data_IF_339692801290
#
_entry.id   IF_339692801290
#
_cell.length_a   1.000
_cell.length_b   1.000
_cell.length_c   1.000
_cell.angle_alpha   90.00
_cell.angle_beta   90.00
_cell.angle_gamma   90.00
#
_symmetry.space_group_name_H-M   'P 1'
#
loop_
_entity.id
_entity.type
_entity.pdbx_description
1 polymer ?
#
# COMPACT_ATOMS: atom_id res chain seq x y z
N UNK A 1 -18.54 -31.46 -20.79
CA UNK A 1 -17.72 -29.99 -20.58
C UNK A 1 -17.53 -30.15 -18.76
N UNK A 2 -18.20 -29.85 -17.74
CA UNK A 2 -18.36 -30.11 -16.64
C UNK A 2 -17.13 -30.77 -16.02
N UNK A 3 -16.38 -32.01 -16.65
CA UNK A 3 -15.59 -32.81 -16.01
C UNK A 3 -14.06 -32.20 -16.39
N UNK A 4 -13.91 -31.27 -17.50
CA UNK A 4 -12.43 -30.79 -17.86
C UNK A 4 -12.38 -29.96 -17.30
N UNK A 5 -13.66 -28.99 -16.77
CA UNK A 5 -13.05 -27.72 -15.82
C UNK A 5 -12.60 -27.98 -14.58
N UNK A 6 -13.02 -29.43 -14.15
CA UNK A 6 -12.72 -29.86 -12.73
C UNK A 6 -11.40 -30.33 -12.82
N UNK A 7 -11.26 -31.23 -13.41
CA UNK A 7 -9.45 -31.25 -13.96
C UNK A 7 -8.83 -30.50 -13.89
N UNK A 8 -8.99 -29.45 -14.67
CA UNK A 8 -7.95 -28.07 -14.37
C UNK A 8 -8.09 -27.27 -13.05
N UNK A 9 -8.53 -27.51 -11.90
CA UNK A 9 -9.30 -26.78 -10.62
C UNK A 9 -8.09 -28.07 -9.64
N UNK A 10 -8.18 -29.17 -10.05
CA UNK A 10 -7.89 -30.43 -9.02
C UNK A 10 -6.23 -30.42 -9.79
N UNK A 11 -5.91 -30.08 -10.98
CA UNK A 11 -4.45 -30.01 -11.18
C UNK A 11 -3.47 -28.68 -10.97
N UNK A 12 -4.58 -27.68 -10.82
CA UNK A 12 -3.30 -26.56 -10.16
C UNK A 12 -3.64 -26.85 -8.71
N UNK A 13 -4.69 -27.43 -8.08
CA UNK A 13 -4.67 -27.20 -6.55
C UNK A 13 -3.37 -28.31 -6.07
N UNK A 14 -3.32 -30.09 -7.03
CA UNK A 14 -2.23 -30.37 -7.03
C UNK A 14 -0.96 -29.70 -7.09
N UNK A 15 -0.60 -29.05 -8.04
CA UNK A 15 0.53 -28.31 -8.49
C UNK A 15 1.19 -26.99 -7.33
N UNK A 16 0.14 -26.50 -6.41
CA UNK A 16 0.05 -25.50 -5.45
C UNK A 16 0.16 -26.55 -4.06
N UNK A 17 -0.30 -27.55 -4.03
CA UNK A 17 0.15 -28.34 -2.79
C UNK A 17 1.57 -29.02 -2.89
N UNK A 18 2.10 -29.65 -4.37
CA UNK A 18 3.48 -29.78 -4.11
C UNK A 18 4.54 -28.84 -4.01
N UNK A 19 4.28 -27.30 -4.81
CA UNK A 19 4.99 -26.26 -4.28
C UNK A 19 4.79 -26.30 -2.92
N UNK A 20 4.23 -25.82 -2.31
CA UNK A 20 3.87 -25.83 -0.73
C UNK A 20 4.76 -27.22 0.00
N UNK A 21 4.75 -28.41 -0.01
CA UNK A 21 5.75 -29.38 0.30
C UNK A 21 7.05 -29.58 0.11
N UNK A 22 7.47 -29.59 -1.51
CA UNK A 22 8.49 -28.60 -1.78
C UNK A 22 9.43 -27.38 -0.78
N UNK A 23 8.45 -26.88 -0.77
CA UNK A 23 8.93 -25.24 0.26
C UNK A 23 9.16 -25.55 1.96
N UNK A 24 8.46 -26.96 2.19
CA UNK A 24 9.09 -27.14 3.41
C UNK A 24 9.53 -27.99 3.83
N UNK A 25 10.14 -28.74 2.43
CA UNK A 25 11.34 -29.79 2.72
C UNK A 25 12.47 -28.58 2.57
N UNK A 26 13.12 -27.67 2.34
CA UNK A 26 13.73 -26.16 2.46
C UNK A 26 13.75 -26.33 3.72
N UNK A 27 13.04 -26.35 4.34
CA UNK A 27 13.08 -25.44 5.52
C UNK A 27 13.42 -26.73 6.67
N UNK A 28 13.39 -28.02 6.29
CA UNK A 28 14.52 -28.94 6.92
C UNK A 28 15.97 -29.04 6.52
N UNK A 29 15.50 -28.72 6.02
CA UNK A 29 17.70 -28.55 5.55
C UNK A 29 18.72 -27.65 6.17
N UNK A 30 19.52 -28.36 6.52
CA UNK A 30 20.79 -27.63 7.33
C UNK A 30 21.16 -26.32 6.40
N UNK A 31 22.17 -26.76 5.60
CA UNK A 31 22.21 -26.12 4.56
C UNK A 31 21.40 -25.04 3.54
N UNK A 32 21.40 -24.00 3.97
CA UNK A 32 20.11 -22.71 3.10
C UNK A 32 20.56 -22.45 2.26
N UNK A 33 22.38 -22.75 1.80
CA UNK A 33 22.62 -22.64 0.21
C UNK A 33 21.74 -23.00 -0.61
N UNK A 34 21.62 -24.33 -0.73
CA UNK A 34 20.80 -25.52 -1.52
C UNK A 34 19.35 -25.27 -1.63
N UNK A 35 19.21 -24.20 -2.70
CA UNK A 35 18.24 -24.26 -2.88
C UNK A 35 17.17 -24.69 -4.05
N UNK A 36 17.97 -25.70 -4.05
CA UNK A 36 17.13 -26.70 -5.22
C UNK A 36 15.09 -27.25 -4.66
N UNK A 37 15.05 -26.87 -3.72
CA UNK A 37 13.67 -27.40 -3.35
C UNK A 37 12.41 -26.47 -3.73
N UNK A 38 13.29 -24.65 -3.01
CA UNK A 38 12.95 -23.53 -3.50
C UNK A 38 12.53 -23.53 -4.76
N UNK A 39 13.45 -23.38 -5.74
CA UNK A 39 13.42 -23.96 -7.59
C UNK A 39 12.42 -24.78 -7.77
N UNK A 40 12.52 -25.85 -7.19
CA UNK A 40 11.37 -27.18 -7.72
C UNK A 40 9.58 -26.31 -7.08
N UNK A 41 9.49 -25.45 -6.07
CA UNK A 41 8.61 -25.09 -5.66
C UNK A 41 8.53 -23.72 -6.36
N UNK A 42 8.80 -23.08 -6.72
CA UNK A 42 8.62 -21.97 -7.70
C UNK A 42 8.37 -22.16 -8.87
N UNK A 43 8.91 -23.04 -9.50
CA UNK A 43 7.98 -24.02 -10.67
C UNK A 43 7.03 -24.27 -10.67
N UNK A 44 6.88 -24.99 -9.35
CA UNK A 44 4.97 -25.86 -9.45
C UNK A 44 4.03 -24.29 -9.17
N UNK A 45 4.72 -23.33 -8.30
CA UNK A 45 3.74 -22.32 -8.58
C UNK A 45 3.32 -21.79 -10.23
N UNK A 46 4.60 -21.99 -11.16
CA UNK A 46 4.46 -21.07 -12.54
C UNK A 46 3.56 -21.78 -12.83
N UNK A 47 3.90 -23.10 -13.32
CA UNK A 47 2.97 -24.17 -13.26
C UNK A 47 1.57 -24.46 -13.27
N UNK A 48 1.03 -24.02 -11.61
CA UNK A 48 -0.39 -24.08 -11.40
C UNK A 48 -0.67 -22.27 -12.35
N UNK A 49 -0.10 -21.49 -11.88
CA UNK A 49 -0.62 -19.88 -12.98
C UNK A 49 -0.85 -20.14 -14.13
N UNK A 50 0.07 -21.20 -14.79
CA UNK A 50 -0.51 -21.36 -16.55
C UNK A 50 -1.64 -22.56 -16.34
N UNK A 51 -1.97 -23.27 -15.80
CA UNK A 51 -3.26 -24.14 -15.48
C UNK A 51 -4.19 -23.20 -14.99
N UNK A 52 -4.49 -22.21 -13.92
CA UNK A 52 -5.47 -21.06 -13.29
C UNK A 52 -5.23 -20.37 -14.67
N UNK A 53 -4.74 -19.63 -15.46
CA UNK A 53 -4.69 -18.89 -16.01
C UNK A 53 -5.85 -19.29 -17.92
N UNK A 54 -5.24 -20.28 -17.63
CA UNK A 54 -6.41 -21.45 -18.97
C UNK A 54 -7.92 -21.96 -18.82
N UNK A 55 -8.45 -21.19 -16.93
CA UNK A 55 -9.56 -21.51 -16.67
C UNK A 55 -9.95 -19.97 -16.56
N UNK A 56 -9.41 -18.90 -15.95
CA UNK A 56 -9.44 -17.75 -15.49
C UNK A 56 -8.07 -16.91 -15.17
N UNK A 57 -8.10 -15.95 -16.23
CA UNK A 57 -6.84 -15.18 -15.48
C UNK A 57 -6.91 -14.54 -14.02
N UNK A 58 -8.08 -14.32 -13.24
CA UNK A 58 -8.29 -13.34 -12.07
C UNK A 58 -7.39 -13.81 -10.99
N UNK A 59 -8.10 -13.34 -9.90
CA UNK A 59 -7.61 -13.80 -8.79
C UNK A 59 -6.08 -15.23 -8.13
N UNK A 60 -6.60 -15.84 -8.90
CA UNK A 60 -6.16 -17.62 -8.76
C UNK A 60 -4.87 -17.29 -9.17
N UNK A 61 -5.47 -17.21 -10.20
CA UNK A 61 -3.30 -17.08 -11.37
C UNK A 61 -2.49 -16.07 -10.92
N UNK A 62 -3.05 -14.95 -10.47
CA UNK A 62 -2.55 -13.87 -9.63
C UNK A 62 -1.85 -13.97 -8.23
N UNK A 63 -2.50 -14.91 -7.63
CA UNK A 63 -1.97 -15.71 -6.27
C UNK A 63 -1.12 -16.65 -6.53
N UNK A 64 -1.08 -17.32 -7.49
CA UNK A 64 0.34 -18.31 -8.03
C UNK A 64 1.92 -17.64 -8.62
N UNK A 65 1.20 -16.78 -8.71
CA UNK A 65 2.47 -15.74 -9.29
C UNK A 65 2.94 -14.99 -8.53
N UNK A 66 1.84 -14.64 -7.45
CA UNK A 66 2.58 -13.71 -6.05
C UNK A 66 3.44 -15.08 -5.19
N UNK A 67 2.79 -16.05 -5.31
CA UNK A 67 3.59 -17.53 -4.17
C UNK A 67 4.95 -17.40 -5.35
N UNK A 68 4.89 -17.62 -6.42
CA UNK A 68 6.12 -17.90 -7.01
C UNK A 68 7.55 -16.59 -7.07
N UNK A 69 6.81 -15.28 -6.68
CA UNK A 69 7.68 -14.30 -6.63
C UNK A 69 8.36 -14.81 -5.20
N UNK A 70 7.61 -14.63 -4.30
CA UNK A 70 7.69 -14.81 -2.89
C UNK A 70 8.84 -15.99 -2.15
N UNK A 71 8.21 -17.03 -3.34
CA UNK A 71 9.65 -17.94 -3.56
C UNK A 71 11.09 -17.58 -3.41
N UNK A 72 10.90 -16.62 -4.91
CA UNK A 72 12.35 -15.98 -5.19
C UNK A 72 12.91 -14.80 -4.19
N UNK A 73 12.16 -14.55 -3.85
CA UNK A 73 12.60 -12.88 -2.51
C UNK A 73 12.87 -14.46 -1.50
N UNK A 74 12.50 -15.72 -1.28
CA UNK A 74 13.36 -16.49 0.09
C UNK A 74 14.49 -16.97 -0.46
N UNK A 75 14.38 -17.38 -1.68
CA UNK A 75 16.10 -17.24 -2.68
C UNK A 75 17.04 -16.10 -2.40
N UNK A 76 16.70 -15.21 -2.61
CA UNK A 76 17.55 -13.82 -3.00
C UNK A 76 17.78 -13.13 -1.23
N UNK A 77 17.10 -13.75 -0.28
CA UNK A 77 17.19 -13.34 1.48
C UNK A 77 16.72 -14.58 2.77
N UNK A 78 18.10 -15.28 2.09
CA UNK A 78 17.68 -17.03 2.58
C UNK A 78 17.67 -16.21 4.64
N UNK A 79 18.07 -15.04 5.10
CA UNK A 79 18.75 -15.25 6.11
C UNK A 79 17.22 -14.85 6.86
N UNK A 80 16.23 -14.45 6.12
CA UNK A 80 14.87 -13.83 6.40
C UNK A 80 13.61 -14.56 6.06
N UNK A 81 12.67 -15.11 6.70
CA UNK A 81 11.95 -15.87 6.88
C UNK A 81 10.60 -14.99 5.90
N UNK A 82 10.08 -15.33 4.38
CA UNK A 82 8.90 -15.08 4.08
C UNK A 82 8.04 -16.21 3.50
N UNK A 83 8.39 -17.33 3.55
CA UNK A 83 7.42 -18.36 3.33
C UNK A 83 6.79 -19.03 4.68
N UNK A 84 5.39 -19.36 4.64
CA UNK A 84 4.77 -19.72 5.78
C UNK A 84 4.57 -18.92 6.89
N UNK A 85 4.58 -17.54 6.63
CA UNK A 85 4.51 -16.64 7.79
C UNK A 85 2.73 -16.86 8.12
N UNK A 86 2.53 -16.41 9.46
CA UNK A 86 1.29 -16.58 9.95
C UNK A 86 0.44 -15.09 8.75
N UNK A 87 -0.41 -14.97 9.78
CA UNK A 87 -1.26 -13.51 8.84
C UNK A 87 -0.75 -12.26 9.36
N UNK A 88 -0.44 -12.12 10.45
CA UNK A 88 0.09 -11.78 11.22
C UNK A 88 1.69 -10.99 11.30
N UNK A 89 2.36 -11.89 11.14
CA UNK A 89 3.77 -12.31 10.52
C UNK A 89 3.92 -11.26 9.65
N UNK A 90 2.93 -12.02 8.10
CA UNK A 90 3.10 -11.20 6.97
C UNK A 90 2.86 -10.07 6.94
N UNK A 91 1.85 -9.13 8.05
CA UNK A 91 1.76 -7.93 7.84
C UNK A 91 2.45 -7.36 8.46
N UNK A 92 3.51 -7.68 10.14
CA UNK A 92 4.45 -7.35 9.80
C UNK A 92 5.58 -7.19 8.76
N UNK A 93 6.01 -8.26 8.53
CA UNK A 93 7.03 -8.18 7.05
C UNK A 93 6.49 -7.12 6.12
N UNK A 94 5.10 -6.92 5.71
CA UNK A 94 4.92 -6.17 4.55
C UNK A 94 5.00 -4.81 5.14
N UNK A 95 5.44 -4.52 6.11
CA UNK A 95 5.17 -2.83 6.50
C UNK A 95 6.98 -2.84 7.27
N UNK A 96 7.40 -3.62 7.49
CA UNK A 96 8.87 -3.40 7.45
C UNK A 96 9.45 -3.30 6.07
N UNK A 97 9.11 -3.49 4.96
CA UNK A 97 9.68 -3.71 3.64
C UNK A 97 10.09 -2.29 3.21
N UNK A 98 11.27 -1.70 2.90
CA UNK A 98 11.88 -0.55 2.68
C UNK A 98 11.35 -0.29 0.55
N UNK A 99 11.38 -1.52 -0.16
CA UNK A 99 11.27 -1.26 -1.37
C UNK A 99 10.09 -1.62 -1.37
N UNK A 100 9.15 -0.81 -2.62
CA UNK A 100 7.71 -1.25 -2.96
C UNK A 100 7.57 -2.81 -3.30
N UNK A 101 8.35 -3.06 -3.98
CA UNK A 101 7.97 -4.42 -5.17
C UNK A 101 8.02 -5.40 -4.27
N UNK A 102 8.84 -5.50 -3.51
CA UNK A 102 8.93 -6.40 -2.16
C UNK A 102 8.00 -6.09 -1.67
N UNK A 103 7.26 -5.31 -1.32
CA UNK A 103 6.09 -5.15 -0.34
C UNK A 103 4.83 -5.67 -1.22
N UNK A 104 5.20 -5.29 -2.20
CA UNK A 104 3.82 -6.03 -3.06
C UNK A 104 3.66 -7.38 -3.25
N UNK A 105 4.71 -8.01 -3.61
CA UNK A 105 5.18 -9.61 -3.47
C UNK A 105 4.13 -10.18 -1.94
N UNK A 106 4.77 -9.49 -0.91
CA UNK A 106 4.07 -9.84 0.23
C UNK A 106 3.00 -9.82 0.16
N UNK A 107 2.13 -8.64 0.08
CA UNK A 107 0.77 -7.83 0.32
C UNK A 107 -0.09 -8.97 -1.18
N UNK A 108 0.46 -9.31 -1.75
CA UNK A 108 -0.40 -10.01 -3.09
C UNK A 108 -0.41 -11.60 -2.59
N UNK A 109 1.15 -12.22 -2.50
CA UNK A 109 1.22 -13.89 -2.12
C UNK A 109 0.10 -14.14 -0.80
N UNK A 110 -0.09 -13.15 0.58
CA UNK A 110 -0.59 -13.27 1.63
C UNK A 110 -2.42 -13.06 1.58
N UNK A 111 -2.21 -11.71 0.40
CA UNK A 111 -3.60 -11.81 0.25
C UNK A 111 -4.01 -10.06 1.22
N UNK A 112 -3.22 -9.62 1.36
CA UNK A 112 -3.31 -8.30 1.86
C UNK A 112 -2.93 -7.11 1.02
N UNK A 113 -3.38 -7.02 -0.36
CA UNK A 113 -3.18 -6.24 -1.08
C UNK A 113 -4.42 -5.79 -1.22
N UNK A 114 -4.99 -5.21 0.11
CA UNK A 114 -6.23 -4.14 0.49
C UNK A 114 -5.86 -2.57 0.52
N UNK A 115 -6.40 -1.88 0.01
CA UNK A 115 -6.29 -0.37 0.34
C UNK A 115 -6.01 0.03 2.11
N UNK A 116 -6.99 -0.60 3.30
CA UNK A 116 -6.44 -0.75 4.62
C UNK A 116 -4.45 -1.03 4.78
N UNK A 117 -4.46 -2.30 4.24
CA UNK A 117 -3.29 -2.44 4.71
C UNK A 117 -2.43 -1.77 4.61
N UNK A 118 -2.38 -0.85 3.07
CA UNK A 118 -1.41 0.07 2.93
C UNK A 118 -1.33 1.16 3.25
N UNK A 119 -2.20 1.65 4.55
CA UNK A 119 -1.83 2.97 5.00
C UNK A 119 -1.13 2.46 6.21
N UNK A 120 -0.59 1.87 6.98
CA UNK A 120 0.73 1.60 7.51
C UNK A 120 1.77 1.42 7.12
N UNK A 121 1.40 0.61 6.12
CA UNK A 121 2.92 0.82 4.84
C UNK A 121 3.52 2.06 4.46
N UNK A 122 2.59 2.59 4.20
CA UNK A 122 2.90 4.00 3.90
C UNK A 122 3.27 5.32 4.99
N UNK A 123 2.69 4.91 6.33
CA UNK A 123 3.16 5.70 7.21
C UNK A 123 4.30 5.41 7.79
N UNK A 124 4.89 4.29 7.77
CA UNK A 124 6.10 3.51 8.05
C UNK A 124 7.41 4.14 7.12
N UNK A 125 6.64 4.26 5.71
CA UNK A 125 7.72 4.90 5.17
C UNK A 125 8.18 6.78 4.74
N UNK A 126 6.90 6.87 5.78
CA UNK A 126 6.76 8.55 5.63
C UNK A 126 7.82 8.97 6.78
N UNK A 127 8.04 7.88 7.67
CA UNK A 127 9.00 7.99 8.69
C UNK A 127 10.26 8.21 8.47
N UNK A 128 10.64 7.77 7.11
CA UNK A 128 12.11 7.26 6.42
C UNK A 128 11.96 8.30 4.98
N UNK A 129 12.73 9.85 5.27
CA UNK A 129 12.99 10.27 4.22
C UNK A 129 13.40 10.09 3.15
N UNK A 130 14.79 9.04 3.68
CA UNK A 130 15.01 8.79 2.11
C UNK A 130 14.96 7.76 1.37
N UNK A 131 13.65 7.40 1.77
CA UNK A 131 13.08 5.90 1.03
C UNK A 131 11.85 6.50 0.74
N UNK A 132 11.07 7.32 1.14
CA UNK A 132 9.71 7.84 0.82
C UNK A 132 9.29 8.17 -0.22
N UNK A 133 10.24 8.77 -0.83
CA UNK A 133 9.50 9.25 -2.02
C UNK A 133 10.11 8.43 -4.19
N UNK A 134 10.79 7.50 -3.46
CA UNK A 134 10.88 6.54 -4.92
C UNK A 134 9.36 5.27 -4.47
N UNK A 135 9.73 4.70 -3.20
CA UNK A 135 8.60 4.18 -3.01
C UNK A 135 7.44 4.54 -3.06
N UNK A 136 6.83 5.81 -3.18
CA UNK A 136 5.70 6.59 -3.36
C UNK A 136 5.38 6.58 -4.41
N UNK A 137 6.69 7.01 -5.27
CA UNK A 137 6.21 6.71 -7.20
C UNK A 137 6.24 5.30 -7.23
N UNK A 138 6.78 4.51 -7.12
CA UNK A 138 6.37 2.92 -7.48
C UNK A 138 5.16 2.83 -7.35
N UNK A 139 4.74 2.79 -5.56
CA UNK A 139 3.42 2.35 -5.78
C UNK A 139 1.97 3.03 -6.17
N UNK A 140 2.32 5.00 -6.46
CA UNK A 140 1.38 5.50 -7.27
C UNK A 140 0.97 5.09 -8.97
N UNK A 141 2.56 4.31 -9.46
CA UNK A 141 2.07 3.51 -10.81
C UNK A 141 1.62 2.33 -11.28
N UNK A 142 1.62 1.41 -9.94
CA UNK A 142 1.10 -0.09 -9.77
C UNK A 142 -0.64 0.20 -9.38
N UNK A 143 -0.48 1.36 -7.73
CA UNK A 143 -1.61 0.48 -7.35
C UNK A 143 -2.12 2.22 -7.10
N UNK A 144 -3.66 2.42 -6.93
CA UNK A 144 -4.36 3.62 -6.90
C UNK A 144 -4.15 4.00 -5.73
N UNK A 145 -4.17 5.62 -5.41
CA UNK A 145 -4.22 5.75 -4.01
C UNK A 145 -5.68 6.36 -3.87
N UNK A 146 -6.25 5.52 -2.74
CA UNK A 146 -7.74 5.15 -2.66
C UNK A 146 -8.21 5.77 -1.16
N UNK A 147 -9.34 6.70 -1.32
CA UNK A 147 -9.83 8.04 -0.24
C UNK A 147 -9.32 7.16 1.37
N UNK A 148 -9.95 5.75 1.20
CA UNK A 148 -9.73 5.20 2.20
C UNK A 148 -8.33 5.51 3.38
N UNK A 149 -7.76 4.15 2.11
CA UNK A 149 -6.15 4.87 2.88
C UNK A 149 -5.66 5.87 3.55
N UNK A 150 -6.07 6.95 2.07
CA UNK A 150 -5.19 8.41 2.33
C UNK A 150 -6.28 8.97 3.86
N UNK A 151 -7.40 8.75 4.35
CA UNK A 151 -7.82 9.38 5.57
C UNK A 151 -7.08 8.76 6.58
N UNK A 152 -7.16 7.15 6.21
CA UNK A 152 -6.45 6.94 7.56
C UNK A 152 -5.16 7.15 8.00
N UNK A 153 -4.11 7.57 7.15
CA UNK A 153 -2.70 8.25 6.75
C UNK A 153 -2.91 9.57 7.67
N UNK A 154 -4.13 10.45 7.22
CA UNK A 154 -4.32 11.89 7.94
C UNK A 154 -4.74 11.61 9.55
N UNK A 155 -5.04 10.64 9.89
CA UNK A 155 -5.32 10.55 11.01
C UNK A 155 -4.69 9.97 11.79
N UNK A 156 -3.30 9.13 11.37
CA UNK A 156 -1.84 8.75 11.75
C UNK A 156 -1.20 10.09 12.08
N UNK A 157 -0.96 11.06 10.67
CA UNK A 157 -0.35 12.08 11.19
C UNK A 157 -0.47 13.01 12.08
N UNK A 158 -1.65 13.35 11.79
CA UNK A 158 -2.57 14.02 13.12
C UNK A 158 -2.50 13.64 14.68
N UNK A 159 -2.61 12.01 14.68
CA UNK A 159 -2.31 11.90 16.07
C UNK A 159 -0.85 12.00 16.34
N UNK A 160 0.52 11.41 15.39
CA UNK A 160 1.37 11.81 15.85
C UNK A 160 1.81 13.02 16.19
N UNK A 161 1.29 14.57 15.21
CA UNK A 161 1.85 15.88 15.62
C UNK A 161 1.02 16.23 17.11
N UNK A 162 -0.22 15.33 17.31
CA UNK A 162 -0.67 15.85 18.58
C UNK A 162 0.09 15.16 19.73
N UNK A 163 0.53 14.14 19.14
CA UNK A 163 1.27 13.19 20.56
C UNK A 163 2.43 13.57 20.94
N UNK A 164 3.22 14.35 19.64
CA UNK A 164 4.25 15.16 20.05
C UNK A 164 4.85 16.53 20.32
N UNK A 165 3.70 16.85 19.87
CA UNK A 165 3.73 18.48 19.48
C UNK A 165 3.64 19.08 21.29
N UNK A 166 2.90 18.10 22.10
CA UNK A 166 2.64 18.12 23.84
C UNK A 166 3.84 17.88 24.46
N UNK A 167 4.85 17.00 23.52
CA UNK A 167 6.13 16.65 24.24
C UNK A 167 7.30 17.51 23.68
N UNK A 168 7.54 18.26 23.55
CA UNK A 168 8.74 19.42 23.57
C UNK A 168 9.54 19.04 24.65
N UNK A 169 9.83 18.21 25.57
CA UNK A 169 10.44 17.33 26.60
C UNK A 169 10.62 15.90 26.45
N UNK A 170 9.93 14.72 25.48
CA UNK A 170 10.60 13.23 25.75
C UNK A 170 10.84 13.23 24.36
N UNK A 171 11.35 12.86 23.55
CA UNK A 171 12.38 11.94 22.83
C UNK A 171 12.08 10.60 23.60
N UNK A 172 12.06 9.94 22.74
CA UNK A 172 12.31 8.52 22.87
C UNK A 172 10.28 7.92 23.60
N UNK A 173 9.81 7.06 21.99
CA UNK A 173 9.54 5.74 21.96
C UNK A 173 8.26 5.67 21.38
N UNK A 174 8.66 4.36 20.59
CA UNK A 174 8.33 3.57 19.52
C UNK A 174 8.87 3.71 18.16
N UNK A 175 10.37 3.95 18.11
CA UNK A 175 11.14 2.92 17.39
C UNK A 175 12.75 2.81 17.71
N UNK A 176 12.90 1.59 17.87
CA UNK A 176 14.63 1.57 18.14
C UNK A 176 15.54 2.09 17.57
N UNK A 177 15.93 3.95 17.92
CA UNK A 177 16.63 4.73 16.77
C UNK A 177 15.80 6.04 17.14
N UNK A 178 16.35 7.06 17.51
CA UNK A 178 15.97 8.33 18.05
C UNK A 178 15.30 9.10 16.73
N UNK A 179 14.15 9.17 16.60
CA UNK A 179 14.15 9.81 15.73
C UNK A 179 14.34 11.66 15.42
N UNK A 180 14.83 11.95 14.06
CA UNK A 180 15.90 13.28 14.01
C UNK A 180 15.57 14.08 14.60
N UNK A 181 16.35 15.15 15.32
CA UNK A 181 15.60 16.47 15.65
C UNK A 181 14.62 17.16 14.32
N UNK A 182 14.58 16.86 13.01
CA UNK A 182 14.05 17.49 12.05
C UNK A 182 13.06 16.88 12.10
N UNK A 183 12.16 15.40 11.89
CA UNK A 183 11.42 14.51 12.15
C UNK A 183 9.92 14.97 11.41
N UNK A 184 9.51 16.42 11.72
CA UNK A 184 8.74 17.09 11.51
C UNK A 184 8.43 17.68 10.66
N UNK A 185 9.59 18.35 10.05
CA UNK A 185 10.23 18.49 8.93
C UNK A 185 9.63 17.67 7.63
N UNK A 186 10.74 16.37 8.15
CA UNK A 186 10.23 15.25 6.59
C UNK A 186 9.05 14.88 7.21
N UNK A 187 8.31 14.67 7.93
CA UNK A 187 6.94 14.06 8.01
C UNK A 187 6.03 14.98 7.46
N UNK A 188 6.27 16.32 8.05
CA UNK A 188 5.02 17.56 7.04
C UNK A 188 5.63 17.49 5.31
N UNK A 189 6.94 17.34 5.20
CA UNK A 189 7.15 17.23 3.12
C UNK A 189 6.44 16.01 2.53
N UNK A 190 6.96 14.62 3.14
CA UNK A 190 6.00 13.22 2.90
C UNK A 190 4.70 13.60 2.85
N UNK A 191 4.15 14.17 3.80
CA UNK A 191 2.52 13.99 4.04
C UNK A 191 1.90 15.25 2.68
N UNK A 192 2.70 16.30 2.58
CA UNK A 192 2.81 17.17 1.43
C UNK A 192 2.92 17.11 -0.06
N UNK A 193 4.12 16.24 0.06
CA UNK A 193 3.82 15.48 -1.46
C UNK A 193 3.10 14.54 -1.87
N UNK A 194 2.23 13.23 -0.79
CA UNK A 194 1.16 13.17 -0.79
C UNK A 194 -0.12 13.62 -1.05
N UNK A 195 -0.24 14.57 -0.70
CA UNK A 195 -1.67 15.86 -0.94
C UNK A 195 -1.15 16.41 -2.34
N UNK A 196 -0.23 16.77 -2.94
CA UNK A 196 0.09 17.12 -4.59
C UNK A 196 -0.50 15.95 -5.34
N UNK A 197 -0.44 14.55 -4.86
CA UNK A 197 -0.57 13.58 -5.72
C UNK A 197 -1.91 12.81 -5.82
N UNK A 198 -2.86 13.50 -4.70
CA UNK A 198 -4.21 13.66 -4.68
C UNK A 198 -4.85 14.69 -5.43
N UNK A 199 -5.34 13.95 -6.44
CA UNK A 199 -6.03 14.78 -7.70
C UNK A 199 -7.44 15.83 -7.36
N UNK A 200 -7.91 14.88 -6.83
CA UNK A 200 -9.37 15.33 -6.11
C UNK A 200 -9.25 16.26 -4.98
N UNK A 201 -9.70 17.44 -5.36
CA UNK A 201 -9.53 18.69 -4.27
C UNK A 201 -10.51 18.57 -3.12
N UNK A 202 -11.17 17.73 -3.12
CA UNK A 202 -12.28 17.70 -2.17
C UNK A 202 -11.54 16.65 -1.64
N UNK A 203 -10.58 15.23 -2.08
CA UNK A 203 -10.45 14.90 -0.93
C UNK A 203 -9.20 15.50 -0.58
N UNK A 204 -8.61 16.34 -1.37
CA UNK A 204 -7.36 16.93 -0.72
C UNK A 204 -7.47 18.07 0.62
N UNK A 205 -8.62 18.92 0.28
CA UNK A 205 -9.68 19.75 1.09
C UNK A 205 -8.98 18.73 2.53
N UNK A 206 -10.27 17.38 2.17
CA UNK A 206 -10.20 17.04 3.16
C UNK A 206 -9.81 16.10 4.19
N UNK A 207 -8.52 15.83 3.31
CA UNK A 207 -7.24 15.14 4.11
C UNK A 207 -6.24 16.60 4.91
N UNK A 208 -5.55 17.38 3.90
CA UNK A 208 -5.28 18.75 4.48
C UNK A 208 -6.02 19.10 5.84
N UNK A 209 -7.33 19.34 5.87
CA UNK A 209 -8.07 19.73 6.76
C UNK A 209 -7.80 18.35 8.09
N UNK A 210 -8.13 17.49 7.81
CA UNK A 210 -8.20 16.42 8.48
C UNK A 210 -6.58 16.34 9.47
N UNK A 211 -5.79 15.93 8.51
CA UNK A 211 -3.80 16.06 9.14
C UNK A 211 -3.56 17.48 10.39
N UNK A 212 -4.32 18.70 10.10
CA UNK A 212 -3.49 20.04 10.62
C UNK A 212 -2.72 20.46 10.16
N UNK A 213 -2.37 21.88 9.90
CA UNK A 213 -1.03 22.11 9.66
C UNK A 213 -0.78 22.48 8.28
N UNK A 214 -1.57 22.36 7.13
CA UNK A 214 -1.44 22.68 6.03
C UNK A 214 -2.72 23.51 5.25
N UNK A 215 -2.68 24.85 6.16
CA UNK A 215 -3.59 26.05 5.97
C UNK A 215 -3.12 26.75 4.83
N UNK A 216 -2.14 26.30 4.03
CA UNK A 216 -1.96 27.34 2.52
C UNK A 216 -2.34 26.06 1.81
N UNK A 217 -2.73 24.66 2.20
CA UNK A 217 -3.09 23.90 0.87
C UNK A 217 -4.89 23.56 1.11
N UNK A 218 -4.98 24.29 2.33
CA UNK A 218 -6.78 24.41 2.66
C UNK A 218 -7.51 25.79 2.26
N UNK A 219 -6.52 26.59 2.02
CA UNK A 219 -6.74 27.88 1.45
C UNK A 219 -7.25 27.76 -0.38
N UNK A 220 -5.31 27.18 -0.65
CA UNK A 220 -5.50 26.66 -2.28
C UNK A 220 -6.75 25.72 -2.77
N UNK A 221 -6.89 24.94 -1.76
CA UNK A 221 -8.30 23.93 -2.64
C UNK A 221 -9.62 24.64 -2.41
N UNK A 222 -9.56 25.48 -1.12
CA UNK A 222 -11.21 26.02 -0.80
C UNK A 222 -11.38 27.58 -2.44
N UNK A 223 -9.86 27.61 -2.72
CA UNK A 223 -9.82 29.34 -3.67
C UNK A 223 -10.35 28.29 -5.07
N UNK A 224 -9.58 26.99 -5.27
CA UNK A 224 -10.02 26.44 -6.25
C UNK A 224 -11.54 25.64 -6.63
N UNK A 225 -11.93 25.46 -5.36
CA UNK A 225 -13.46 25.02 -5.82
C UNK A 225 -14.43 26.33 -5.61
N UNK A 226 -14.22 26.98 -5.00
CA UNK A 226 -15.00 28.37 -4.92
C UNK A 226 -15.20 29.14 -6.57
N UNK A 227 -14.12 28.66 -7.68
CA UNK A 227 -14.10 29.12 -8.93
C UNK A 227 -15.38 28.76 -9.72
N UNK A 228 -16.23 29.50 -10.32
CA UNK A 228 -17.20 29.44 -10.91
C UNK A 228 -16.73 29.68 -12.21
N UNK A 229 -17.66 28.28 -13.25
CA UNK A 229 -17.17 28.04 -14.29
C UNK A 229 -17.36 29.23 -15.23
N UNK A 230 -16.20 29.26 -16.06
CA UNK A 230 -16.51 30.14 -16.75
C UNK A 230 -17.64 30.40 -18.22
N UNK A 231 -17.96 29.23 -18.02
CA UNK A 231 -19.64 28.54 -18.81
C UNK A 231 -20.71 29.26 -18.21
N UNK A 232 -20.50 29.92 -16.51
CA UNK A 232 -21.81 30.08 -16.05
C UNK A 232 -21.73 31.86 -16.50
N UNK A 233 -22.87 32.02 -16.39
CA UNK A 233 -23.08 33.27 -17.20
C UNK A 233 -23.20 34.50 -15.95
N UNK A 234 -23.19 35.29 -15.61
CA UNK A 234 -23.25 36.39 -14.86
C UNK A 234 -24.46 35.72 -13.85
N UNK A 235 -23.51 35.08 -12.43
CA UNK A 235 -24.56 34.56 -11.47
C UNK A 235 -24.72 35.71 -10.67
N UNK A 236 -25.95 35.89 -9.83
CA UNK A 236 -26.59 36.90 -9.29
C UNK A 236 -26.61 36.38 -7.62
N UNK A 237 -26.18 37.07 -6.99
CA UNK A 237 -26.24 36.51 -5.26
C UNK A 237 -27.70 37.14 -5.14
N UNK A 238 -28.75 36.37 -4.66
CA UNK A 238 -29.95 36.72 -4.29
C UNK A 238 -29.55 37.04 -2.80
N UNK A 239 -29.79 38.59 -2.39
CA UNK A 239 -29.24 38.81 -1.01
C UNK A 239 -30.31 38.53 0.05
N UNK A 240 -30.58 37.40 0.36
CA UNK A 240 -30.86 36.56 1.84
C UNK A 240 -30.91 34.81 1.69
N UNK A 241 -30.01 34.60 2.99
CA UNK A 241 -29.87 33.34 3.66
C UNK A 241 -30.40 32.36 2.70
N UNK A 242 -28.70 32.15 2.22
CA UNK A 242 -28.56 30.47 2.03
C UNK A 242 -27.98 30.10 0.70
N UNK A 243 -26.49 31.20 0.13
CA UNK A 243 -25.99 30.66 -0.74
C UNK A 243 -26.64 29.37 -1.82
N UNK A 244 -27.47 30.15 -2.79
CA UNK A 244 -27.90 29.38 -4.07
C UNK A 244 -27.80 30.29 -5.07
N UNK A 245 -26.91 29.92 -6.06
CA UNK A 245 -26.58 30.62 -7.10
C UNK A 245 -27.61 30.33 -8.30
N UNK A 246 -28.24 31.10 -9.04
CA UNK A 246 -29.29 31.07 -10.12
C UNK A 246 -28.68 31.85 -11.56
N UNK A 247 -28.68 30.75 -12.25
CA UNK A 247 -28.14 31.18 -13.68
C UNK A 247 -29.20 32.10 -14.40
N UNK A 248 -28.51 33.44 -14.72
CA UNK A 248 -29.28 34.53 -15.63
C UNK A 248 -29.44 34.15 -17.23
N UNK A 249 -30.07 33.55 -17.19
CA UNK A 249 -31.08 33.88 -18.78
C UNK A 249 -31.11 35.40 -19.31
#
# INVERSE_FOLDING_TARGET
VYNHFDMKHETAALLESRAEQASMQWFQRYDRDQNEDLLESMRYFIEAAEVHSSIDAGNKTRRACAQASLVSLQIRMPDSKWLNLSETNARRALVEQSRFQEALIVAEAYGLNQPTEWALVLWNQMLNPELTEEFVAEFVAVLPLQPSMLIELARFYRAEVAARGDQSQFSVWLTGGGMPAEWAKYLGRSFRCLLKRTRDLRLRLQLATAATGFADVVDGCTKALDRVPETAGPLVLRRGHGGAYLPLM
#
